data_IF_638556838252
#
_entry.id   IF_638556838252
#
_cell.length_a   1.000
_cell.length_b   1.000
_cell.length_c   1.000
_cell.angle_alpha   90.00
_cell.angle_beta   90.00
_cell.angle_gamma   90.00
#
_symmetry.space_group_name_H-M   'P 1'
#
loop_
_entity.id
_entity.type
_entity.pdbx_description
1 polymer ?
#
# COMPACT_ATOMS: atom_id res chain seq x y z
N UNK A 1 -15.88 26.93 -14.96
CA UNK A 1 -16.51 26.86 -14.24
C UNK A 1 -17.07 24.93 -14.30
N UNK A 2 -17.10 24.44 -12.94
CA UNK A 2 -17.38 23.07 -13.18
C UNK A 2 -19.07 23.17 -12.97
N UNK A 3 -19.52 22.49 -13.78
CA UNK A 3 -21.07 22.27 -13.96
C UNK A 3 -21.36 21.54 -12.71
N UNK A 4 -22.20 22.63 -11.94
CA UNK A 4 -23.39 22.06 -10.85
C UNK A 4 -24.04 20.65 -11.25
N UNK A 5 -23.13 19.62 -10.39
CA UNK A 5 -24.16 18.16 -10.31
C UNK A 5 -23.24 17.28 -10.57
N UNK A 6 -22.19 17.19 -10.83
CA UNK A 6 -21.65 15.89 -10.46
C UNK A 6 -20.94 15.67 -9.14
N UNK A 7 -21.32 14.26 -9.05
CA UNK A 7 -21.19 13.64 -7.58
C UNK A 7 -19.69 13.46 -7.47
N UNK A 8 -18.96 14.24 -5.98
CA UNK A 8 -17.11 13.68 -6.52
C UNK A 8 -17.18 12.59 -6.44
N UNK A 9 -16.30 11.66 -7.40
CA UNK A 9 -15.48 10.49 -7.24
C UNK A 9 -15.49 10.20 -6.04
N UNK A 10 -14.88 10.67 -4.97
CA UNK A 10 -14.79 10.62 -3.80
C UNK A 10 -15.53 11.03 -2.87
N UNK A 11 -16.17 10.13 -1.28
CA UNK A 11 -16.69 11.05 -0.81
C UNK A 11 -15.11 10.85 0.65
N UNK A 12 -15.37 12.14 0.83
CA UNK A 12 -14.36 12.18 1.57
C UNK A 12 -14.82 12.90 3.06
N UNK A 13 -14.92 11.25 3.72
CA UNK A 13 -15.26 11.27 5.26
C UNK A 13 -14.00 11.53 6.30
N UNK A 14 -14.73 11.82 7.59
CA UNK A 14 -13.27 11.62 8.82
C UNK A 14 -12.34 10.67 8.46
N UNK A 15 -13.14 9.29 8.32
CA UNK A 15 -12.31 7.99 8.29
C UNK A 15 -11.46 8.01 6.61
N UNK A 16 -11.87 8.55 5.66
CA UNK A 16 -11.00 9.23 4.46
C UNK A 16 -9.93 9.65 4.55
N UNK A 17 -10.05 10.97 5.52
CA UNK A 17 -9.27 12.00 5.65
C UNK A 17 -8.50 11.52 6.70
N UNK A 18 -8.20 10.80 7.66
CA UNK A 18 -7.56 10.70 8.49
C UNK A 18 -6.39 9.45 7.95
N UNK A 19 -6.93 8.57 6.76
CA UNK A 19 -6.19 7.02 6.19
C UNK A 19 -5.52 8.07 5.67
N UNK A 20 -5.79 9.07 4.72
CA UNK A 20 -5.09 9.23 3.80
C UNK A 20 -4.16 10.35 4.34
N UNK A 21 -4.25 11.21 5.38
CA UNK A 21 -3.60 11.67 5.96
C UNK A 21 -2.19 11.08 6.61
N UNK A 22 -2.96 9.54 7.18
CA UNK A 22 -1.62 8.56 7.86
C UNK A 22 -0.74 8.36 6.60
N UNK A 23 -1.79 7.78 5.40
CA UNK A 23 -0.36 7.71 4.62
C UNK A 23 0.56 8.69 3.85
N UNK A 24 -0.14 10.00 3.96
CA UNK A 24 0.74 10.72 3.58
C UNK A 24 1.95 11.17 4.46
N UNK A 25 1.69 11.24 5.62
CA UNK A 25 2.80 11.54 6.72
C UNK A 25 3.86 10.01 6.41
N UNK A 26 3.54 9.11 6.69
CA UNK A 26 4.20 7.97 6.15
C UNK A 26 4.90 7.83 5.27
N UNK A 27 4.60 8.19 4.10
CA UNK A 27 4.75 8.64 2.89
C UNK A 27 6.26 9.37 2.99
N UNK A 28 6.08 10.75 3.49
CA UNK A 28 6.70 11.90 3.65
C UNK A 28 8.24 11.73 4.57
N UNK A 29 7.99 11.03 5.88
CA UNK A 29 8.73 10.73 7.20
C UNK A 29 9.25 9.41 7.11
N UNK A 30 9.35 8.45 5.86
CA UNK A 30 9.24 7.32 5.82
C UNK A 30 8.91 6.27 7.65
N UNK A 31 7.95 6.90 7.89
CA UNK A 31 7.04 6.39 8.94
C UNK A 31 6.86 5.03 8.99
N UNK A 32 6.02 4.67 9.88
CA UNK A 32 5.02 3.17 9.51
C UNK A 32 3.98 3.77 10.76
N UNK A 33 2.75 2.84 10.24
CA UNK A 33 1.30 3.05 10.69
C UNK A 33 0.64 1.93 10.52
N UNK A 34 -0.19 1.70 11.52
CA UNK A 34 -1.22 0.34 11.79
C UNK A 34 -2.84 0.63 11.66
N UNK A 35 -3.75 0.55 10.87
CA UNK A 35 -4.92 1.44 10.63
C UNK A 35 -5.95 -0.10 11.00
N UNK A 36 -6.33 -0.20 12.16
CA UNK A 36 -7.38 -0.25 12.43
C UNK A 36 -8.59 -0.34 12.60
N UNK A 37 -10.27 -1.03 12.18
CA UNK A 37 -11.10 -0.31 12.30
C UNK A 37 -12.16 -1.49 12.17
N UNK A 38 -13.55 -1.50 12.27
CA UNK A 38 -14.49 -2.43 12.02
C UNK A 38 -14.30 -2.87 10.30
N UNK A 39 -14.95 -3.85 9.78
CA UNK A 39 -15.29 -3.88 8.57
C UNK A 39 -16.42 -3.01 8.04
N UNK A 40 -16.15 -2.72 6.73
CA UNK A 40 -17.40 -1.76 5.91
C UNK A 40 -16.96 -0.07 6.58
N UNK A 41 -15.80 0.14 7.00
CA UNK A 41 -15.70 1.48 7.38
C UNK A 41 -15.01 2.04 6.43
N UNK A 42 -14.73 1.44 4.99
CA UNK A 42 -14.27 2.36 4.30
C UNK A 42 -12.44 2.22 4.05
N UNK A 43 -12.00 1.61 4.84
CA UNK A 43 -10.49 1.47 5.10
C UNK A 43 -10.00 0.96 3.52
N UNK A 44 -10.45 0.15 3.66
CA UNK A 44 -9.94 -0.54 1.92
C UNK A 44 -9.97 0.16 0.65
N UNK A 45 -11.41 0.77 0.61
CA UNK A 45 -11.28 1.63 0.01
C UNK A 45 -10.65 3.07 -0.27
N UNK A 46 -10.35 3.66 0.97
CA UNK A 46 -9.21 4.95 1.21
C UNK A 46 -7.73 4.39 0.66
N UNK A 47 -7.22 3.42 1.48
CA UNK A 47 -6.29 2.70 1.06
C UNK A 47 -6.11 2.56 -0.52
N UNK A 48 -6.87 1.86 -1.39
CA UNK A 48 -7.01 1.34 -2.52
C UNK A 48 -7.10 3.34 -3.47
N UNK A 49 -7.68 3.93 -2.82
CA UNK A 49 -7.83 5.41 -3.74
C UNK A 49 -6.20 5.79 -3.62
N UNK A 50 -5.68 6.10 -2.28
CA UNK A 50 -4.35 6.65 -2.34
C UNK A 50 -3.15 6.09 -2.97
N UNK A 51 -3.26 4.95 -3.23
CA UNK A 51 -2.26 3.80 -3.77
C UNK A 51 -2.39 4.26 -5.53
N UNK A 52 -3.48 4.83 -6.09
CA UNK A 52 -3.09 5.36 -7.33
C UNK A 52 -2.24 6.58 -7.16
N UNK A 53 -1.45 7.31 -6.42
CA UNK A 53 -0.72 7.96 -6.06
C UNK A 53 0.93 7.52 -6.38
N UNK A 54 1.77 8.20 -7.39
CA UNK A 54 2.98 7.99 -7.20
C UNK A 54 3.50 7.71 -6.36
N UNK A 55 4.29 6.30 -6.37
CA UNK A 55 5.00 5.85 -5.12
C UNK A 55 4.59 4.69 -4.36
N UNK A 56 4.06 4.58 -4.64
CA UNK A 56 2.81 4.22 -3.75
C UNK A 56 2.37 2.33 -4.25
N UNK A 57 3.12 1.51 -3.77
CA UNK A 57 2.32 -0.08 -4.06
C UNK A 57 1.74 -0.66 -3.13
N UNK A 58 0.47 -1.61 -2.99
CA UNK A 58 -1.12 -1.74 -2.93
C UNK A 58 -0.90 -3.41 -2.66
N UNK A 59 -0.16 -3.86 -1.55
CA UNK A 59 -0.78 -5.44 -1.26
C UNK A 59 -1.47 -5.63 -0.45
N UNK A 60 -2.89 -6.24 -0.97
CA UNK A 60 -3.82 -7.42 -0.43
C UNK A 60 -3.48 -8.56 0.12
N UNK A 61 -3.68 -8.75 1.42
CA UNK A 61 -3.08 -10.27 1.62
C UNK A 61 -4.35 -11.41 1.55
N UNK A 62 -3.94 -12.38 1.56
CA UNK A 62 -5.02 -13.46 1.17
C UNK A 62 -4.65 -15.38 2.31
N UNK A 63 -5.46 -15.26 2.51
CA UNK A 63 -5.37 -16.67 3.65
C UNK A 63 -4.41 -18.05 2.56
N UNK A 64 -4.14 -17.63 1.43
CA UNK A 64 -3.80 -18.85 0.84
C UNK A 64 -2.08 -18.51 0.41
N UNK A 65 -2.15 -16.66 0.51
CA UNK A 65 -0.18 -16.45 0.68
C UNK A 65 0.40 -17.11 1.01
N UNK A 66 1.48 -17.68 0.37
CA UNK A 66 2.81 -18.09 1.15
C UNK A 66 3.88 -16.80 1.39
N UNK A 67 4.98 -16.82 2.07
CA UNK A 67 6.12 -15.79 2.13
C UNK A 67 6.63 -15.19 0.21
N UNK A 68 6.74 -16.73 -0.04
CA UNK A 68 6.82 -16.86 -1.68
C UNK A 68 6.11 -15.35 -2.40
N UNK A 69 5.51 -15.75 -2.25
CA UNK A 69 3.64 -15.35 -3.42
C UNK A 69 3.86 -13.85 -2.64
N UNK A 70 4.14 -13.18 -1.55
CA UNK A 70 3.74 -11.73 -0.63
C UNK A 70 5.58 -10.79 -1.39
N UNK A 71 7.00 -11.49 -1.50
CA UNK A 71 8.12 -11.60 -1.78
C UNK A 71 7.57 -11.41 -3.54
N UNK A 72 7.14 -12.15 -4.08
CA UNK A 72 6.76 -12.05 -5.77
C UNK A 72 6.18 -11.21 -6.05
N UNK A 73 4.85 -10.82 -4.94
CA UNK A 73 4.06 -9.62 -5.56
C UNK A 73 4.96 -8.04 -5.23
N UNK A 74 5.04 -7.89 -4.12
CA UNK A 74 5.93 -6.97 -3.91
C UNK A 74 7.29 -6.49 -5.17
N UNK A 75 7.63 -7.64 -5.48
CA UNK A 75 8.85 -7.42 -6.98
C UNK A 75 7.62 -6.98 -8.18
N UNK A 76 6.56 -7.24 -8.31
CA UNK A 76 6.12 -7.25 -9.34
C UNK A 76 5.52 -5.91 -9.27
N UNK A 77 5.29 -5.02 -8.35
CA UNK A 77 4.66 -4.10 -8.27
C UNK A 77 5.69 -2.71 -8.24
N UNK A 78 6.61 -3.26 -7.77
CA UNK A 78 8.04 -2.45 -8.02
C UNK A 78 8.90 -2.39 -9.02
N UNK A 79 8.29 -3.25 -10.40
CA UNK A 79 8.83 -3.30 -11.39
C UNK A 79 10.39 -4.36 -10.94
N UNK A 80 10.66 -4.75 -10.07
CA UNK A 80 11.85 -5.28 -9.96
C UNK A 80 12.35 -6.52 -11.27
N UNK A 81 13.31 -6.69 -11.01
CA UNK A 81 13.94 -8.09 -12.40
C UNK A 81 13.56 -9.23 -11.80
N UNK A 82 12.86 -10.12 -12.57
CA UNK A 82 12.84 -11.45 -11.79
C UNK A 82 14.09 -12.17 -11.48
N UNK A 83 14.60 -12.65 -10.33
CA UNK A 83 15.99 -13.14 -10.49
C UNK A 83 15.54 -14.55 -9.42
N UNK A 84 16.32 -15.22 -9.55
CA UNK A 84 16.58 -16.34 -9.01
C UNK A 84 17.58 -16.23 -7.64
N UNK A 85 17.04 -16.81 -6.51
CA UNK A 85 17.18 -16.19 -5.30
C UNK A 85 16.53 -17.11 -4.19
N UNK A 86 17.15 -17.43 -2.53
CA UNK A 86 16.48 -17.53 -1.61
C UNK A 86 15.10 -15.99 -1.63
N UNK A 87 14.52 -16.02 -0.51
CA UNK A 87 13.68 -15.15 -0.09
C UNK A 87 14.43 -14.16 0.63
N UNK A 88 15.28 -14.50 0.87
CA UNK A 88 16.01 -13.45 2.13
C UNK A 88 17.07 -12.72 1.17
N UNK A 89 18.03 -13.02 -0.05
CA UNK A 89 18.56 -12.09 -1.09
C UNK A 89 17.70 -11.06 -1.43
N UNK A 90 15.81 -11.53 -1.87
CA UNK A 90 15.01 -10.76 -3.00
C UNK A 90 14.58 -9.89 -1.49
N UNK A 91 14.32 -10.17 -0.28
CA UNK A 91 13.87 -9.20 0.79
C UNK A 91 14.82 -7.97 0.70
N UNK A 92 16.24 -8.18 0.54
CA UNK A 92 17.49 -7.42 0.91
C UNK A 92 17.22 -6.74 -0.86
N UNK A 93 17.82 -6.95 -1.73
CA UNK A 93 16.92 -6.26 -3.48
C UNK A 93 15.86 -5.00 -2.69
N UNK A 94 14.80 -5.40 -2.02
CA UNK A 94 13.40 -4.72 -1.92
C UNK A 94 13.72 -3.98 -0.96
N UNK A 95 14.49 -4.32 0.25
CA UNK A 95 14.74 -3.08 1.13
C UNK A 95 15.84 -2.21 0.61
N UNK A 96 16.79 -2.23 -0.17
CA UNK A 96 17.46 -1.67 -0.96
C UNK A 96 16.83 -0.79 -1.95
N UNK A 97 15.90 -1.36 -2.86
CA UNK A 97 15.07 -0.52 -3.71
C UNK A 97 14.39 0.48 -2.70
N UNK A 98 13.69 0.82 -1.42
CA UNK A 98 13.26 1.25 -0.44
C UNK A 98 13.92 2.44 0.01
N UNK A 99 15.31 2.28 0.54
CA UNK A 99 16.62 2.85 0.91
C UNK A 99 16.88 3.99 -0.45
N UNK A 100 16.88 3.05 -1.53
CA UNK A 100 17.56 4.36 -2.29
C UNK A 100 16.70 5.37 -3.00
N UNK A 101 15.19 4.52 -3.13
CA UNK A 101 13.92 5.36 -3.77
C UNK A 101 13.01 5.90 -2.22
N UNK A 102 13.97 7.34 -1.55
CA UNK A 102 13.07 7.97 -1.16
C UNK A 102 11.79 8.08 -1.33
N UNK A 103 10.73 8.67 -0.09
CA UNK A 103 9.34 8.50 -1.48
C UNK A 103 8.28 7.19 -1.35
N UNK A 104 8.75 6.27 -1.02
CA UNK A 104 7.90 5.17 -1.84
C UNK A 104 6.94 4.72 -0.17
N UNK A 105 5.86 4.41 -0.78
CA UNK A 105 5.09 3.71 0.31
C UNK A 105 4.80 2.34 0.22
N UNK A 106 4.84 1.38 0.83
CA UNK A 106 3.92 -0.12 1.06
C UNK A 106 2.64 0.03 1.90
N UNK A 107 1.80 -0.31 0.77
CA UNK A 107 0.27 -0.43 1.96
C UNK A 107 0.03 -1.88 1.57
N UNK A 108 0.09 -2.54 2.99
CA UNK A 108 0.05 -3.97 3.13
C UNK A 108 -1.54 -4.27 3.60
N UNK A 109 -2.59 -4.27 2.80
CA UNK A 109 -4.03 -4.73 3.20
C UNK A 109 -4.62 -6.11 3.47
N UNK A 110 -5.54 -6.09 4.86
CA UNK A 110 -6.02 -7.48 5.01
C UNK A 110 -4.35 -8.18 5.71
N UNK A 111 -3.22 -7.59 6.69
CA UNK A 111 -2.24 -7.85 7.31
C UNK A 111 -2.55 -8.98 7.94
N UNK A 112 -3.52 -9.46 8.68
CA UNK A 112 -4.37 -10.17 9.08
C UNK A 112 -4.50 -11.50 8.97
N UNK A 113 -4.21 -11.86 7.36
CA UNK A 113 -4.40 -12.80 6.61
C UNK A 113 -3.19 -13.65 6.08
N UNK A 114 -1.96 -12.93 6.91
CA UNK A 114 -0.92 -13.63 6.73
C UNK A 114 -0.50 -14.25 7.92
N UNK A 115 -0.33 -15.86 7.78
CA UNK A 115 0.00 -16.48 8.98
C UNK A 115 1.30 -17.28 8.94
#
# INVERSE_FOLDING_TARGET
>A
PPRMGSKPDVFESDDYINIVGICNLCQQQQGSAIVVGRSGYGKTYSLKQYARLPRVIYIECNESMSCRDLVRRIEKQLCLPKRYGTNDERLEEICEFFNVNRGYLMIVDEADKLI
#
